data_IF_669872102036
#
_entry.id   IF_669872102036
#
_cell.length_a   1.000
_cell.length_b   1.000
_cell.length_c   1.000
_cell.angle_alpha   90.00
_cell.angle_beta   90.00
_cell.angle_gamma   90.00
#
_symmetry.space_group_name_H-M   'P 1'
#
loop_
_entity.id
_entity.type
_entity.pdbx_description
1 polymer ?
#
# COMPACT_ATOMS: atom_id res chain seq x y z
N UNK A 1 -9.61 12.25 -17.40
CA UNK A 1 -9.02 10.44 -17.24
C UNK A 1 -7.64 10.78 -17.62
N UNK A 2 -6.61 10.00 -15.99
CA UNK A 2 -5.23 10.11 -16.71
C UNK A 2 -4.70 9.39 -18.13
N UNK A 3 -3.79 10.58 -18.62
CA UNK A 3 -3.22 9.80 -19.99
C UNK A 3 -1.50 9.23 -19.97
N UNK A 4 -1.49 9.18 -18.97
CA UNK A 4 0.36 8.20 -18.61
C UNK A 4 0.26 7.13 -18.23
N UNK A 5 1.24 6.63 -18.71
CA UNK A 5 1.42 4.99 -18.41
C UNK A 5 1.42 4.58 -16.91
N UNK A 6 1.75 5.45 -15.76
CA UNK A 6 1.79 5.17 -14.24
C UNK A 6 0.33 6.18 -13.83
N UNK A 7 -0.13 5.41 -12.84
CA UNK A 7 -1.38 6.11 -11.92
C UNK A 7 -0.31 5.88 -11.03
N UNK A 8 -0.72 7.09 -9.67
CA UNK A 8 -0.43 7.57 -9.16
C UNK A 8 -1.21 8.88 -7.94
N UNK A 9 -1.45 8.53 -7.13
CA UNK A 9 -2.68 9.55 -5.98
C UNK A 9 -2.21 10.16 -5.03
N UNK A 10 -3.15 11.36 -4.69
CA UNK A 10 -2.90 11.96 -3.81
C UNK A 10 -3.97 12.51 -2.95
N UNK A 11 -4.43 12.12 -2.02
CA UNK A 11 -5.43 12.94 -0.72
C UNK A 11 -5.23 14.90 -0.94
N UNK A 12 -6.63 15.02 -1.45
CA UNK A 12 -6.37 16.48 -1.42
C UNK A 12 -5.62 17.22 0.05
N UNK A 13 -5.65 16.34 1.04
CA UNK A 13 -5.31 16.88 2.35
C UNK A 13 -3.50 16.49 2.50
N UNK A 14 -2.90 15.84 1.56
CA UNK A 14 -1.12 15.12 1.41
C UNK A 14 -0.55 15.53 0.88
N UNK A 15 0.83 15.99 0.46
CA UNK A 15 1.89 16.28 -0.14
C UNK A 15 3.19 15.22 -0.57
N UNK A 16 3.13 15.46 -1.90
CA UNK A 16 4.09 14.79 -2.18
C UNK A 16 5.22 15.48 -2.41
N UNK A 17 6.75 15.05 -1.57
CA UNK A 17 7.91 15.96 -2.11
C UNK A 17 8.65 16.11 -3.24
N UNK A 18 9.51 17.12 -3.09
CA UNK A 18 10.05 17.05 -4.69
C UNK A 18 11.10 16.02 -5.22
N UNK A 19 10.89 15.78 -6.41
CA UNK A 19 11.09 14.06 -7.34
C UNK A 19 10.65 13.32 -6.89
N UNK A 20 9.45 12.90 -6.03
CA UNK A 20 8.94 11.90 -5.72
C UNK A 20 8.61 11.03 -6.95
N UNK A 21 7.77 11.50 -7.74
CA UNK A 21 7.58 10.91 -9.08
C UNK A 21 8.66 9.80 -10.18
N UNK A 22 9.66 11.16 -10.55
CA UNK A 22 10.68 11.21 -11.00
C UNK A 22 11.52 9.53 -10.58
N UNK A 23 11.55 9.95 -9.06
CA UNK A 23 12.95 8.83 -8.54
C UNK A 23 12.16 7.69 -7.94
N UNK A 24 10.35 7.47 -8.11
CA UNK A 24 9.56 6.18 -7.68
C UNK A 24 9.63 5.62 -9.16
N UNK A 25 9.98 6.29 -10.19
CA UNK A 25 9.57 5.84 -11.64
C UNK A 25 10.83 5.42 -12.26
N UNK A 26 12.07 5.96 -11.69
CA UNK A 26 12.84 5.07 -11.87
C UNK A 26 13.67 3.63 -11.14
N UNK A 27 13.07 3.87 -9.86
CA UNK A 27 12.83 2.53 -9.17
C UNK A 27 12.07 1.37 -9.71
N UNK A 28 10.44 1.77 -10.21
CA UNK A 28 10.14 0.72 -10.92
C UNK A 28 10.91 0.36 -12.08
N UNK A 29 11.55 1.14 -12.79
CA UNK A 29 11.76 0.51 -13.91
C UNK A 29 12.85 -0.09 -13.77
N UNK A 30 13.48 0.46 -12.77
CA UNK A 30 15.26 -0.52 -12.73
C UNK A 30 14.55 -1.57 -11.78
N UNK A 31 13.73 -1.79 -11.28
CA UNK A 31 13.27 -3.08 -10.72
C UNK A 31 12.13 -3.97 -11.69
N UNK A 32 12.09 -3.57 -12.72
CA UNK A 32 10.77 -4.16 -13.70
C UNK A 32 9.41 -3.96 -12.76
N UNK A 33 8.99 -3.63 -11.70
CA UNK A 33 8.00 -3.81 -10.88
C UNK A 33 7.04 -2.88 -11.63
N UNK A 34 5.83 -3.79 -11.44
CA UNK A 34 4.51 -3.21 -11.92
C UNK A 34 3.92 -1.92 -10.82
N UNK A 35 3.95 -2.21 -9.46
CA UNK A 35 3.45 -1.69 -8.30
C UNK A 35 4.61 -1.14 -7.44
N UNK A 36 5.02 0.27 -7.21
CA UNK A 36 5.89 0.17 -5.80
C UNK A 36 5.42 1.32 -4.81
N UNK A 37 5.77 1.32 -3.68
CA UNK A 37 5.32 2.47 -2.50
C UNK A 37 6.64 3.02 -2.14
N UNK A 38 6.79 3.97 -1.60
CA UNK A 38 7.85 4.87 -0.79
C UNK A 38 7.42 4.49 0.95
N UNK A 39 8.68 5.13 1.59
CA UNK A 39 8.33 5.45 2.46
C UNK A 39 7.49 6.27 2.72
N UNK A 40 7.22 7.19 4.33
CA UNK A 40 6.74 8.74 4.43
C UNK A 40 6.64 9.37 5.54
N UNK A 41 6.40 10.64 5.78
CA UNK A 41 6.03 11.30 7.24
C UNK A 41 4.89 11.00 7.16
N UNK A 42 4.73 11.47 8.46
CA UNK A 42 3.55 12.12 9.23
C UNK A 42 3.70 13.26 9.73
N UNK A 43 2.39 14.03 9.07
CA UNK A 43 2.12 15.60 8.95
C UNK A 43 1.36 15.78 10.05
N UNK A 44 0.76 16.84 10.63
CA UNK A 44 -0.07 16.99 11.93
C UNK A 44 -1.34 17.96 10.87
N UNK A 45 -2.07 18.78 12.24
CA UNK A 45 -3.02 19.23 11.30
C UNK A 45 -2.71 20.72 10.57
N UNK A 46 -1.67 21.06 11.27
CA UNK A 46 -0.04 22.64 10.99
C UNK A 46 0.62 22.27 9.60
N UNK A 47 0.85 21.28 9.60
CA UNK A 47 1.77 20.74 8.28
C UNK A 47 3.06 20.18 9.11
N UNK A 48 2.99 20.59 10.16
CA UNK A 48 4.16 20.02 10.86
C UNK A 48 4.50 19.06 11.09
N UNK A 49 6.16 18.39 10.56
CA UNK A 49 6.61 16.88 10.67
C UNK A 49 6.24 16.59 11.83
N UNK A 50 6.05 15.25 11.78
CA UNK A 50 6.50 14.29 13.20
C UNK A 50 8.35 13.73 13.00
N UNK A 51 8.99 13.38 14.08
CA UNK A 51 10.02 13.30 14.22
C UNK A 51 10.84 11.99 13.52
N UNK A 52 9.89 11.34 12.95
CA UNK A 52 10.98 10.12 12.37
C UNK A 52 9.64 9.61 11.26
N UNK A 53 10.27 9.57 10.17
CA UNK A 53 9.63 8.83 8.77
C UNK A 53 8.59 7.58 9.44
N UNK A 54 7.61 6.75 9.35
CA UNK A 54 7.10 6.30 8.99
C UNK A 54 7.90 5.00 7.46
N UNK A 55 8.40 3.54 7.77
CA UNK A 55 8.85 2.86 7.35
C UNK A 55 8.02 1.35 7.67
N UNK A 56 8.65 0.72 6.20
CA UNK A 56 8.26 -0.55 6.41
C UNK A 56 9.36 -1.31 7.03
N UNK A 57 9.16 -2.50 7.85
CA UNK A 57 10.40 -2.86 8.25
C UNK A 57 9.99 -4.56 8.11
N UNK A 58 10.13 -4.78 7.30
CA UNK A 58 9.57 -6.48 6.72
C UNK A 58 10.79 -7.26 6.96
N UNK A 59 11.12 -8.36 7.35
CA UNK A 59 12.59 -9.37 6.82
C UNK A 59 12.45 -9.94 6.09
N UNK A 60 10.91 -10.60 5.26
CA UNK A 60 10.74 -10.81 3.97
C UNK A 60 9.50 -10.67 3.46
N UNK A 61 9.15 -11.37 2.10
CA UNK A 61 7.77 -11.40 1.51
C UNK A 61 6.55 -11.98 2.33
N UNK A 62 6.98 -13.23 3.32
CA UNK A 62 6.05 -13.70 3.97
C UNK A 62 6.09 -12.86 4.83
N UNK A 63 6.45 -12.10 6.03
CA UNK A 63 6.10 -11.39 6.88
C UNK A 63 5.54 -10.11 6.51
N UNK A 64 5.78 -9.49 5.01
CA UNK A 64 4.59 -8.86 4.82
C UNK A 64 3.28 -9.07 4.37
N UNK A 65 3.16 -10.31 3.72
CA UNK A 65 1.52 -10.75 3.70
C UNK A 65 1.04 -11.09 4.23
N UNK A 66 1.76 -11.68 5.43
CA UNK A 66 1.12 -11.54 6.73
C UNK A 66 1.03 -10.61 7.70
N UNK A 67 1.18 -9.58 7.53
CA UNK A 67 0.94 -8.00 7.85
C UNK A 67 -0.55 -8.12 7.73
N UNK A 68 -0.85 -8.19 5.98
CA UNK A 68 -2.09 -7.62 5.11
C UNK A 68 -3.16 -8.88 6.33
N UNK A 69 -3.21 -9.92 6.77
CA UNK A 69 -4.18 -10.18 7.57
C UNK A 69 -4.33 -9.33 8.70
N UNK A 70 -3.86 -8.42 9.08
CA UNK A 70 -3.88 -7.69 10.74
C UNK A 70 -3.95 -6.12 10.07
N UNK A 71 -3.31 -5.44 9.28
CA UNK A 71 -3.48 -4.38 9.05
C UNK A 71 -3.34 -3.84 7.94
N UNK A 72 -3.72 -2.44 6.85
CA UNK A 72 -2.93 -2.05 5.42
C UNK A 72 -2.09 -1.47 6.35
N UNK A 73 -0.67 -1.94 5.44
CA UNK A 73 0.79 -1.77 6.16
C UNK A 73 1.39 -0.35 4.67
N UNK A 74 0.39 -0.24 3.72
CA UNK A 74 0.82 0.84 2.58
C UNK A 74 0.10 2.01 2.69
N UNK A 75 0.62 3.14 2.54
CA UNK A 75 -0.76 4.26 3.11
C UNK A 75 -0.58 4.53 1.52
N UNK A 76 -2.12 4.88 1.07
CA UNK A 76 -2.27 4.53 -0.86
C UNK A 76 -1.74 5.72 -0.92
N UNK A 77 -1.10 7.13 -0.78
CA UNK A 77 -0.32 8.47 -1.39
C UNK A 77 0.83 8.17 -1.50
N UNK A 78 1.26 7.19 -1.02
CA UNK A 78 2.90 6.15 -1.57
C UNK A 78 3.17 5.83 -2.61
N UNK A 79 2.33 5.30 -2.98
CA UNK A 79 2.12 4.38 -4.17
C UNK A 79 2.04 4.60 -5.65
N UNK A 80 2.58 4.32 -6.69
CA UNK A 80 2.35 4.21 -7.73
C UNK A 80 2.57 3.08 -8.78
N UNK A 81 1.48 2.71 -10.00
CA UNK A 81 0.98 1.50 -10.54
C UNK A 81 1.42 1.65 -11.94
N UNK A 82 1.65 0.63 -12.79
CA UNK A 82 1.18 0.54 -14.16
C UNK A 82 -0.07 1.00 -14.54
N UNK A 83 -0.46 1.65 -14.82
CA UNK A 83 -2.04 1.68 -15.28
C UNK A 83 -2.67 0.75 -15.85
N UNK A 84 -1.98 -0.10 -16.84
CA UNK A 84 -2.69 -1.21 -17.25
C UNK A 84 -2.54 -2.30 -16.55
N UNK A 85 -1.97 -2.16 -14.94
CA UNK A 85 -2.12 -3.51 -14.06
C UNK A 85 -3.62 -3.01 -13.02
N UNK A 86 -3.58 -1.37 -13.28
CA UNK A 86 -4.46 -0.84 -12.54
C UNK A 86 -6.09 -1.02 -13.37
N UNK A 87 -5.85 -1.09 -15.01
CA UNK A 87 -7.13 -1.78 -15.64
C UNK A 87 -7.86 -2.61 -15.51
N UNK A 88 -6.29 -4.15 -15.70
CA UNK A 88 -6.47 -5.60 -15.66
C UNK A 88 -6.90 -5.86 -14.27
N UNK A 89 -6.71 -5.11 -13.18
CA UNK A 89 -7.59 -5.32 -11.78
C UNK A 89 -8.59 -5.26 -11.78
N UNK A 90 -9.56 -4.05 -12.87
CA UNK A 90 -10.85 -3.63 -12.67
C UNK A 90 -10.85 -2.21 -11.63
N UNK A 91 -9.58 -1.76 -11.85
CA UNK A 91 -9.55 -0.38 -10.60
C UNK A 91 -9.82 -0.99 -9.34
N UNK A 92 -10.47 0.58 -8.35
CA UNK A 92 -10.89 0.55 -7.33
C UNK A 92 -12.34 -0.53 -7.17
N UNK A 93 -12.47 -0.74 -5.99
CA UNK A 93 -13.69 -1.40 -5.76
C UNK A 93 -14.43 -0.17 -5.01
N UNK A 94 -15.58 0.65 -5.68
CA UNK A 94 -16.22 1.93 -5.61
C UNK A 94 -17.17 1.43 -4.39
N UNK A 95 -17.11 -0.03 -4.05
CA UNK A 95 -17.89 -0.13 -2.72
C UNK A 95 -17.41 -0.51 -1.36
N UNK A 96 -15.80 -0.12 -1.53
CA UNK A 96 -15.26 -0.39 -0.52
C UNK A 96 -15.18 1.52 -0.02
N UNK A 97 -15.37 1.98 1.17
CA UNK A 97 -15.45 3.30 1.69
C UNK A 97 -14.16 3.62 1.77
N UNK A 98 -13.65 2.63 2.74
CA UNK A 98 -12.17 3.05 3.50
C UNK A 98 -11.24 2.04 2.74
N UNK A 99 -11.67 1.27 2.53
CA UNK A 99 -10.31 -0.26 2.09
C UNK A 99 -10.39 -0.36 0.38
N UNK A 100 -10.83 0.52 -0.27
CA UNK A 100 -10.45 0.33 -1.73
C UNK A 100 -9.23 -0.08 -1.76
N UNK A 101 -8.15 0.47 -1.31
CA UNK A 101 -6.52 0.65 -1.64
C UNK A 101 -6.21 -0.64 -1.39
N UNK A 102 -6.72 -1.03 0.18
CA UNK A 102 -5.88 -2.85 0.66
C UNK A 102 -6.24 -3.55 -0.34
N UNK A 103 -7.65 -3.57 -0.36
CA UNK A 103 -8.20 -4.38 -1.48
C UNK A 103 -7.68 -4.81 -2.97
N UNK A 104 -7.17 -3.40 -3.58
CA UNK A 104 -6.26 -3.00 -4.98
C UNK A 104 -4.88 -3.63 -4.25
N UNK A 105 -4.45 -3.70 -3.43
CA UNK A 105 -2.68 -3.73 -2.69
C UNK A 105 -2.95 -5.57 -2.92
N UNK A 106 -3.68 -6.26 -1.99
CA UNK A 106 -4.45 -7.80 -1.96
C UNK A 106 -4.19 -7.97 -3.53
N UNK A 107 -4.96 -7.31 -4.24
CA UNK A 107 -5.60 -8.35 -5.70
C UNK A 107 -4.08 -8.38 -6.95
N UNK A 108 -3.72 -7.36 -6.57
CA UNK A 108 -2.14 -6.72 -7.02
C UNK A 108 -0.94 -8.28 -6.77
N UNK A 109 -1.10 -8.32 -5.68
CA UNK A 109 -0.62 -9.69 -4.97
C UNK A 109 -0.92 -10.88 -5.25
N UNK A 110 -2.30 -11.26 -5.82
CA UNK A 110 -2.47 -12.26 -5.83
C UNK A 110 -2.77 -12.39 -7.05
N UNK A 111 -2.72 -11.51 -8.37
CA UNK A 111 -2.00 -12.03 -9.54
C UNK A 111 -0.71 -11.96 -9.80
N UNK A 112 0.22 -11.77 -8.61
CA UNK A 112 1.75 -12.08 -9.19
C UNK A 112 2.41 -10.68 -9.18
N UNK A 113 1.87 -9.39 -8.71
CA UNK A 113 2.44 -8.34 -9.18
C UNK A 113 2.64 -7.29 -7.77
N UNK A 114 3.55 -7.96 -6.82
CA UNK A 114 3.93 -7.70 -5.38
C UNK A 114 4.47 -6.44 -5.99
N UNK A 115 4.23 -5.70 -4.69
CA UNK A 115 4.34 -4.05 -4.48
C UNK A 115 6.00 -3.97 -3.48
N UNK A 116 7.01 -3.33 -4.53
CA UNK A 116 8.60 -2.78 -4.15
C UNK A 116 8.26 -1.71 -3.44
N UNK A 117 9.24 -1.69 -2.21
CA UNK A 117 9.39 -0.42 -1.42
C UNK A 117 10.45 0.02 -1.39
N UNK A 118 10.25 1.08 -1.50
CA UNK A 118 11.39 2.31 -1.79
C UNK A 118 11.42 3.00 -0.47
N UNK A 119 12.51 2.53 0.21
CA UNK A 119 12.93 2.74 1.61
C UNK A 119 13.32 5.08 1.76
N UNK A 120 12.23 5.73 1.35
CA UNK A 120 12.57 6.64 0.71
C UNK A 120 11.24 7.87 1.76
N UNK A 121 11.40 8.51 2.32
CA UNK A 121 10.36 9.08 2.87
C UNK A 121 9.62 10.43 1.68
N UNK A 122 8.86 9.91 0.56
CA UNK A 122 8.70 11.00 -0.38
C UNK A 122 7.25 11.56 -0.17
N UNK A 123 6.80 11.26 0.77
CA UNK A 123 5.55 11.76 0.67
C UNK A 123 5.13 12.30 2.31
N UNK A 124 4.24 13.12 2.80
CA UNK A 124 3.90 13.46 3.54
C UNK A 124 2.33 13.32 4.10
N UNK A 125 2.02 12.68 4.78
CA UNK A 125 0.60 12.14 5.18
C UNK A 125 0.18 13.16 5.97
N UNK A 126 -0.90 13.77 6.39
CA UNK A 126 -1.34 14.08 7.21
C UNK A 126 -2.66 13.56 7.98
N UNK A 127 -2.78 13.57 9.12
CA UNK A 127 -3.14 13.37 10.50
C UNK A 127 -4.10 14.35 11.27
N UNK A 128 -5.10 14.42 11.32
CA UNK A 128 -6.02 15.53 11.88
C UNK A 128 -7.47 14.85 11.83
N UNK A 129 -8.33 15.16 13.18
CA UNK A 129 -9.41 14.79 13.29
C UNK A 129 -10.79 14.77 12.65
N UNK A 130 -10.45 15.84 11.45
CA UNK A 130 -11.26 15.45 10.50
C UNK A 130 -11.21 14.27 9.19
N UNK A 131 -10.42 13.06 9.65
CA UNK A 131 -10.29 12.28 8.68
C UNK A 131 -11.56 11.07 8.63
N UNK A 132 -12.35 11.41 7.15
CA UNK A 132 -13.21 10.14 7.06
C UNK A 132 -12.88 8.86 8.43
N UNK A 133 -11.20 8.35 7.90
CA UNK A 133 -11.45 7.00 9.07
C UNK A 133 -11.36 7.34 10.73
N UNK A 134 -11.36 8.44 10.75
CA UNK A 134 -11.03 9.15 12.20
C UNK A 134 -12.72 8.96 12.41
N UNK A 135 -13.24 9.96 11.91
CA UNK A 135 -15.07 10.17 12.18
C UNK A 135 -15.74 8.47 11.94
N UNK A 136 -15.56 7.82 11.12
CA UNK A 136 -16.50 6.79 10.63
C UNK A 136 -15.74 5.28 11.67
N UNK A 137 -14.58 5.38 12.46
CA UNK A 137 -13.79 4.24 12.92
C UNK A 137 -14.51 2.93 13.07
N UNK A 138 -15.88 2.81 13.69
CA UNK A 138 -15.97 1.70 13.26
C UNK A 138 -16.95 0.71 12.12
N UNK A 139 -17.17 1.91 11.66
CA UNK A 139 -17.52 1.21 9.82
C UNK A 139 -15.96 0.69 9.36
N UNK A 140 -15.33 2.11 9.40
CA UNK A 140 -13.52 1.81 8.75
C UNK A 140 -13.22 0.22 9.07
N UNK A 141 -13.66 -0.36 10.43
CA UNK A 141 -12.82 -1.14 11.08
C UNK A 141 -14.00 -2.17 11.09
N UNK A 142 -15.19 -2.39 11.19
CA UNK A 142 -16.29 -3.42 10.50
C UNK A 142 -15.62 -3.71 8.57
N UNK A 143 -15.80 -2.44 7.94
CA UNK A 143 -15.12 -2.64 6.28
C UNK A 143 -13.84 -2.77 6.11
N UNK A 144 -13.12 -3.04 7.08
CA UNK A 144 -11.57 -3.63 7.17
C UNK A 144 -11.56 -5.32 7.28
N UNK A 145 -11.98 -5.42 8.38
CA UNK A 145 -12.29 -6.94 8.72
C UNK A 145 -13.16 -7.70 7.67
N UNK A 146 -14.11 -7.20 7.06
CA UNK A 146 -15.19 -7.71 5.88
C UNK A 146 -14.08 -7.98 4.89
N UNK A 147 -13.41 -6.69 4.40
CA UNK A 147 -11.87 -7.22 3.60
C UNK A 147 -10.92 -8.03 3.62
N UNK A 148 -10.15 -8.07 4.77
CA UNK A 148 -9.52 -9.39 4.70
C UNK A 148 -9.90 -10.35 5.66
N UNK A 149 -11.28 -10.71 5.48
CA UNK A 149 -12.16 -11.80 5.67
C UNK A 149 -12.48 -12.66 4.41
N UNK A 150 -12.59 -11.93 3.32
CA UNK A 150 -12.59 -11.58 2.12
C UNK A 150 -11.54 -12.46 1.19
N UNK A 151 -10.42 -11.95 1.75
CA UNK A 151 -9.01 -12.56 1.09
C UNK A 151 -8.42 -13.74 1.89
N UNK A 152 -8.67 -13.82 3.59
CA UNK A 152 -8.43 -14.60 3.82
C UNK A 152 -7.79 -16.10 3.64
N UNK A 153 -8.65 -16.97 3.00
CA UNK A 153 -8.59 -18.03 2.62
C UNK A 153 -7.07 -17.78 1.05
N UNK A 154 -7.05 -16.77 0.66
CA UNK A 154 -5.97 -16.73 -1.09
C UNK A 154 -4.63 -16.35 -0.24
N UNK A 155 -4.62 -15.54 0.76
CA UNK A 155 -3.39 -15.07 1.20
C UNK A 155 -2.79 -16.26 2.03
N UNK A 156 -3.92 -17.12 2.52
CA UNK A 156 -3.44 -18.36 3.28
C UNK A 156 -2.46 -19.16 2.89
N UNK A 157 -3.05 -19.53 1.61
CA UNK A 157 -2.97 -20.24 0.41
C UNK A 157 -1.27 -19.89 -0.09
N UNK A 158 -1.28 -18.53 -0.23
CA UNK A 158 0.07 -17.82 -0.80
C UNK A 158 1.15 -17.51 0.58
N UNK A 159 1.02 -17.76 1.32
CA UNK A 159 2.11 -17.75 2.37
C UNK A 159 2.42 -19.06 2.85
N UNK A 160 1.33 -19.97 2.77
CA UNK A 160 1.89 -21.63 2.92
C UNK A 160 2.85 -21.82 1.56
N UNK A 161 2.66 -21.15 0.04
CA UNK A 161 3.63 -21.68 -0.64
C UNK A 161 4.92 -20.47 -0.76
N UNK A 162 5.29 -19.78 0.61
CA UNK A 162 6.55 -18.86 0.98
C UNK A 162 7.05 -19.36 1.59
N UNK A 163 6.61 -20.00 2.78
CA UNK A 163 6.55 -20.72 4.01
C UNK A 163 8.16 -20.75 3.66
N UNK A 164 9.08 -20.45 4.75
CA UNK A 164 11.06 -20.65 4.36
C UNK A 164 10.90 -22.22 5.08
N UNK A 165 11.56 -22.96 3.63
CA UNK A 165 11.99 -24.48 4.39
C UNK A 165 13.35 -24.59 5.21
N UNK A 166 12.42 -25.31 6.69
CA UNK A 166 12.81 -25.31 7.91
C UNK A 166 13.60 -26.07 7.45
N UNK A 167 15.37 -25.90 6.56
CA UNK A 167 16.39 -26.97 6.31
C UNK A 167 16.30 -27.99 7.70
N UNK A 168 15.88 -28.98 7.28
CA UNK A 168 16.31 -30.16 8.60
C UNK A 168 18.05 -30.27 8.51
N UNK A 169 18.36 -29.69 9.28
CA UNK A 169 19.65 -30.09 9.82
C UNK A 169 20.02 -31.18 9.42
N UNK A 170 20.98 -31.61 9.23
CA UNK A 170 21.65 -33.02 9.08
C UNK A 170 23.02 -32.64 10.26
#
# INVERSE_FOLDING_TARGET
MARGEYVAWLSSDDRWLPGKLARQLDHMERTGSAISHTAFRTINAAGVPGPKPVRLAFESRYDFYRSLLRSNAINGCTVMMRKALFEQLGGFDESAVFTHDYDLWIRAILAGYPPTYMNEPLTEYRKHAGMGTILNQGKAEAEFMATAAKYRGSLSRLLGALRPTVGRGR
#
